data_IF_023801975158
#
_entry.id   IF_023801975158
#
_cell.length_a   1.000
_cell.length_b   1.000
_cell.length_c   1.000
_cell.angle_alpha   90.00
_cell.angle_beta   90.00
_cell.angle_gamma   90.00
#
_symmetry.space_group_name_H-M   'P 1'
#
loop_
_entity.id
_entity.type
_entity.pdbx_description
1 polymer ?
#
# COMPACT_ATOMS: atom_id res chain seq x y z
N UNK A 1 14.33 19.15 21.35
CA UNK A 1 14.92 18.52 22.49
C UNK A 1 13.51 17.85 23.13
N UNK A 2 12.08 18.28 23.01
CA UNK A 2 11.13 17.74 23.19
C UNK A 2 10.93 16.35 23.33
N UNK A 3 10.94 15.88 21.69
CA UNK A 3 11.02 14.81 20.94
C UNK A 3 12.41 13.66 21.31
N UNK A 4 13.31 14.10 21.80
CA UNK A 4 14.45 13.39 22.52
C UNK A 4 13.67 13.06 23.84
N UNK A 5 13.57 13.30 24.85
CA UNK A 5 13.13 13.58 26.16
C UNK A 5 12.06 12.55 25.75
N UNK A 6 10.97 12.81 25.11
CA UNK A 6 9.84 12.09 24.62
C UNK A 6 9.84 10.57 24.24
N UNK A 7 11.14 10.42 23.58
CA UNK A 7 11.68 8.51 22.90
C UNK A 7 12.08 8.20 24.38
N UNK A 8 13.07 8.71 24.56
CA UNK A 8 13.46 8.47 25.79
C UNK A 8 12.87 8.16 26.90
N UNK A 9 11.49 8.79 27.32
CA UNK A 9 11.19 8.47 28.46
C UNK A 9 10.23 7.22 28.13
N UNK A 10 9.69 7.11 27.10
CA UNK A 10 9.29 6.15 26.39
C UNK A 10 9.71 4.89 26.91
N UNK A 11 11.00 5.13 25.70
CA UNK A 11 12.26 3.93 26.47
C UNK A 11 12.10 3.11 27.56
N UNK A 12 12.64 4.15 28.45
CA UNK A 12 12.70 3.61 30.30
C UNK A 12 11.01 3.74 30.81
N UNK A 13 9.88 4.01 30.59
CA UNK A 13 8.92 3.36 30.29
C UNK A 13 8.85 1.63 30.06
N UNK A 14 8.77 1.52 29.05
CA UNK A 14 9.01 0.11 28.50
C UNK A 14 9.90 -0.74 29.06
N UNK A 15 11.40 -0.42 29.18
CA UNK A 15 12.20 -1.14 30.04
C UNK A 15 11.90 -1.80 31.54
N UNK A 16 11.64 -0.43 32.25
CA UNK A 16 11.10 -0.65 33.25
C UNK A 16 9.60 -1.50 33.40
N UNK A 17 8.52 -1.48 33.08
CA UNK A 17 7.60 -2.44 32.62
C UNK A 17 7.57 -3.76 32.26
N UNK A 18 8.72 -3.81 31.29
CA UNK A 18 9.01 -5.24 30.98
C UNK A 18 10.21 -6.12 31.59
N UNK A 19 11.45 -5.54 31.78
CA UNK A 19 12.59 -5.73 32.65
C UNK A 19 12.64 -5.78 33.91
N UNK A 20 12.39 -4.66 34.44
CA UNK A 20 11.71 -4.37 36.04
C UNK A 20 10.92 -5.20 36.51
N UNK A 21 9.98 -4.79 36.41
CA UNK A 21 8.15 -5.18 36.75
C UNK A 21 8.11 -6.76 36.28
N UNK A 22 8.77 -6.78 35.28
CA UNK A 22 8.30 -8.00 35.02
C UNK A 22 6.62 -8.32 34.48
N UNK A 23 6.16 -7.46 34.02
CA UNK A 23 4.51 -7.26 33.68
C UNK A 23 3.95 -7.78 33.06
N UNK A 24 5.15 -8.67 31.90
CA UNK A 24 4.76 -8.81 30.42
C UNK A 24 5.70 -10.15 30.44
N UNK A 25 5.13 -11.23 29.94
CA UNK A 25 6.26 -12.67 29.49
C UNK A 25 6.83 -12.26 28.57
N UNK A 26 8.59 -12.25 28.29
CA UNK A 26 9.31 -12.49 27.00
C UNK A 26 9.20 -12.37 26.26
N UNK A 27 8.20 -13.79 25.82
CA UNK A 27 7.34 -14.16 24.47
C UNK A 27 6.39 -13.37 24.16
N UNK A 28 5.53 -12.30 24.76
CA UNK A 28 4.57 -11.86 24.59
C UNK A 28 4.81 -10.24 24.15
N UNK A 29 5.93 -9.39 25.14
CA UNK A 29 6.58 -8.71 24.98
C UNK A 29 7.14 -8.17 25.53
N UNK A 30 8.68 -9.07 24.68
CA UNK A 30 10.16 -8.90 25.31
C UNK A 30 10.86 -7.17 25.57
N UNK A 31 11.53 -6.83 26.57
CA UNK A 31 11.96 -5.65 26.85
C UNK A 31 12.79 -5.65 25.67
N UNK A 32 13.29 -3.76 25.65
CA UNK A 32 14.27 -3.05 24.48
C UNK A 32 15.41 -4.09 24.98
N UNK A 33 16.18 -4.02 26.15
CA UNK A 33 17.47 -4.83 25.74
C UNK A 33 17.51 -5.82 25.13
N UNK A 34 16.52 -7.00 24.99
CA UNK A 34 16.21 -8.35 24.72
C UNK A 34 16.19 -8.08 23.16
N UNK A 35 15.31 -7.45 22.87
CA UNK A 35 14.99 -6.73 21.79
C UNK A 35 16.09 -6.65 20.97
N UNK A 36 17.20 -5.28 21.24
CA UNK A 36 18.31 -4.92 20.98
C UNK A 36 19.15 -6.90 20.82
N UNK A 37 19.60 -7.21 21.77
CA UNK A 37 20.26 -8.07 21.29
C UNK A 37 19.77 -8.89 20.56
N UNK A 38 18.58 -9.94 20.45
CA UNK A 38 18.11 -10.62 19.05
C UNK A 38 18.24 -9.90 18.45
N UNK A 39 17.44 -8.42 17.88
CA UNK A 39 18.42 -7.75 16.27
C UNK A 39 20.17 -8.14 16.02
N UNK A 40 20.60 -7.74 16.85
CA UNK A 40 21.94 -8.15 16.49
C UNK A 40 22.79 -9.04 16.09
N UNK A 41 22.03 -10.23 16.83
CA UNK A 41 22.09 -11.67 16.76
C UNK A 41 22.02 -12.48 15.80
N UNK A 42 20.52 -11.74 15.32
CA UNK A 42 19.84 -11.99 14.02
C UNK A 42 20.15 -11.66 12.78
N UNK A 43 21.40 -10.34 12.85
CA UNK A 43 22.38 -10.35 11.69
C UNK A 43 23.14 -11.09 10.80
N UNK A 44 23.39 -12.29 11.69
CA UNK A 44 24.59 -13.36 11.30
C UNK A 44 23.44 -14.75 11.87
N UNK A 45 23.16 -15.20 12.49
CA UNK A 45 22.43 -15.85 13.01
C UNK A 45 20.65 -16.31 12.09
N UNK A 46 20.92 -17.78 11.89
CA UNK A 46 19.79 -18.17 11.06
C UNK A 46 19.04 -18.49 11.62
N UNK A 47 19.22 -19.09 13.53
CA UNK A 47 17.88 -19.52 14.78
C UNK A 47 17.23 -18.27 14.69
N UNK A 48 15.73 -18.50 15.56
CA UNK A 48 15.39 -20.20 15.27
C UNK A 48 14.66 -20.48 13.98
N UNK A 49 14.42 -19.45 13.09
CA UNK A 49 13.38 -19.85 12.16
C UNK A 49 13.93 -19.76 10.23
N UNK A 50 15.37 -20.17 10.17
CA UNK A 50 16.45 -20.72 9.29
C UNK A 50 16.83 -19.87 8.62
N UNK A 51 16.29 -17.95 9.03
CA UNK A 51 16.86 -16.97 8.02
C UNK A 51 17.39 -15.89 9.06
N UNK A 52 18.22 -15.67 8.01
CA UNK A 52 19.01 -14.11 8.78
C UNK A 52 17.96 -13.13 8.71
N UNK A 53 17.73 -12.16 9.81
CA UNK A 53 17.10 -10.75 9.47
C UNK A 53 16.96 -10.24 7.84
N UNK A 54 18.17 -10.08 7.18
CA UNK A 54 18.81 -9.80 5.82
C UNK A 54 17.69 -10.21 4.65
N UNK A 55 18.15 -11.72 4.90
CA UNK A 55 16.50 -12.62 3.91
C UNK A 55 15.28 -12.36 4.29
N UNK A 56 15.25 -11.99 5.57
CA UNK A 56 13.37 -11.07 6.20
C UNK A 56 13.12 -10.27 5.33
N UNK A 57 14.59 -9.26 5.58
CA UNK A 57 13.98 -8.03 5.00
C UNK A 57 13.71 -7.85 3.23
N UNK A 58 14.83 -8.93 2.64
CA UNK A 58 14.08 -9.01 1.63
C UNK A 58 12.61 -10.04 0.96
N UNK A 59 12.76 -10.58 1.77
CA UNK A 59 11.58 -11.32 1.33
C UNK A 59 10.23 -10.12 1.97
N UNK A 60 10.05 -9.93 2.76
CA UNK A 60 9.63 -8.69 2.71
C UNK A 60 9.05 -7.32 1.85
N UNK A 61 10.51 -7.02 1.76
CA UNK A 61 10.23 -6.01 0.46
C UNK A 61 9.86 -6.29 -1.21
N UNK A 62 10.00 -8.10 -1.54
CA UNK A 62 9.78 -8.51 -2.79
C UNK A 62 7.96 -8.62 -2.46
N UNK A 63 7.25 -8.46 -1.32
CA UNK A 63 6.23 -9.40 -1.26
C UNK A 63 5.53 -7.40 -1.86
N UNK A 64 6.18 -6.76 -0.65
CA UNK A 64 5.82 -5.38 -0.68
C UNK A 64 5.81 -5.01 -1.81
N UNK A 65 7.22 -4.86 -2.73
CA UNK A 65 6.93 -4.37 -4.15
C UNK A 65 5.87 -4.63 -4.76
N UNK A 66 6.24 -6.31 -4.99
CA UNK A 66 5.45 -7.38 -5.85
C UNK A 66 4.14 -6.62 -5.84
N UNK A 67 3.33 -6.56 -4.92
CA UNK A 67 2.13 -6.20 -4.85
C UNK A 67 1.74 -4.75 -4.92
N UNK A 68 2.83 -4.07 -4.79
CA UNK A 68 2.51 -2.65 -4.59
C UNK A 68 2.42 -2.13 -6.20
N UNK A 69 3.49 -2.59 -6.95
CA UNK A 69 3.95 -2.51 -8.15
C UNK A 69 2.76 -2.88 -8.95
N UNK A 70 2.29 -4.28 -8.79
CA UNK A 70 0.85 -4.83 -9.38
C UNK A 70 -0.59 -3.89 -9.27
N UNK A 71 -0.35 -3.27 -8.30
CA UNK A 71 -1.60 -2.38 -8.02
C UNK A 71 -1.53 -1.51 -8.87
N UNK A 72 -0.47 -0.78 -8.81
CA UNK A 72 -0.11 0.62 -9.61
C UNK A 72 -0.61 0.34 -11.23
N UNK A 73 0.21 -0.75 -11.56
CA UNK A 73 0.73 -0.89 -13.10
C UNK A 73 -1.40 -1.27 -13.46
N UNK A 74 -1.87 -1.85 -12.84
CA UNK A 74 -3.50 -2.38 -13.18
C UNK A 74 -4.48 -1.26 -12.35
N UNK A 75 -4.46 -1.06 -10.99
CA UNK A 75 -5.03 0.13 -10.79
C UNK A 75 -5.17 1.22 -11.17
N UNK A 76 -3.91 2.17 -11.53
CA UNK A 76 -3.77 3.46 -12.33
C UNK A 76 -4.67 3.31 -13.41
N UNK A 77 -4.13 2.56 -14.67
CA UNK A 77 -5.11 2.58 -15.87
C UNK A 77 -6.30 2.56 -15.97
N UNK A 78 -6.64 1.64 -15.16
CA UNK A 78 -7.98 1.21 -15.10
C UNK A 78 -9.04 2.53 -14.38
N UNK A 79 -8.75 3.17 -13.49
CA UNK A 79 -8.89 4.28 -12.47
C UNK A 79 -8.90 5.36 -13.53
N UNK A 80 -8.26 5.33 -14.34
CA UNK A 80 -8.18 6.54 -15.66
C UNK A 80 -9.01 6.30 -16.97
N UNK A 81 -8.93 5.21 -17.03
CA UNK A 81 -9.87 4.25 -18.28
C UNK A 81 -11.66 4.73 -17.65
N UNK A 82 -12.12 4.05 -16.15
CA UNK A 82 -13.19 4.39 -15.98
C UNK A 82 -13.55 5.11 -15.96
N UNK A 83 -13.21 6.34 -14.98
CA UNK A 83 -13.43 7.77 -15.44
C UNK A 83 -13.05 8.44 -16.78
N UNK A 84 -12.68 7.95 -17.83
CA UNK A 84 -12.88 8.61 -19.33
C UNK A 84 -13.76 8.01 -20.08
N UNK A 85 -13.86 6.83 -20.12
CA UNK A 85 -14.86 5.99 -21.20
C UNK A 85 -15.76 5.21 -19.99
N UNK A 86 -17.43 6.42 -20.44
CA UNK A 86 -18.65 5.63 -19.72
C UNK A 86 -18.30 4.05 -19.61
N UNK A 87 -18.52 3.37 -20.79
CA UNK A 87 -18.33 2.11 -20.73
C UNK A 87 -17.59 1.35 -20.04
N UNK A 88 -16.74 1.38 -19.52
CA UNK A 88 -15.59 0.93 -18.99
C UNK A 88 -16.17 1.24 -17.66
N UNK A 89 -16.63 2.60 -16.91
CA UNK A 89 -17.14 2.79 -15.83
C UNK A 89 -18.28 1.89 -15.38
N UNK A 90 -19.67 1.63 -16.20
CA UNK A 90 -20.62 0.92 -16.21
C UNK A 90 -20.39 -0.89 -16.04
N UNK A 91 -19.06 -1.10 -16.88
CA UNK A 91 -19.03 -2.42 -16.50
C UNK A 91 -18.33 -2.91 -15.07
N UNK A 92 -17.12 -1.84 -15.03
CA UNK A 92 -15.75 -2.18 -13.50
C UNK A 92 -16.63 -1.59 -12.60
N UNK A 93 -17.41 -0.61 -12.31
CA UNK A 93 -17.83 0.03 -11.41
C UNK A 93 -18.52 -1.07 -10.56
N UNK A 94 -19.51 -1.41 -10.84
CA UNK A 94 -20.03 -2.49 -9.57
C UNK A 94 -18.80 -2.88 -9.32
N UNK A 95 -18.02 -3.89 -9.86
CA UNK A 95 -17.35 -4.73 -9.56
C UNK A 95 -16.51 -4.35 -8.50
N UNK A 96 -15.65 -3.22 -8.64
CA UNK A 96 -14.94 -2.25 -7.79
C UNK A 96 -15.94 -1.72 -6.60
N UNK A 97 -16.89 -1.35 -6.78
CA UNK A 97 -17.53 -0.95 -5.42
C UNK A 97 -17.70 -2.01 -4.55
N UNK A 98 -18.22 -3.20 -4.78
CA UNK A 98 -18.23 -4.66 -4.14
C UNK A 98 -16.96 -4.82 -3.34
N UNK A 99 -15.54 -4.30 -3.90
CA UNK A 99 -14.07 -4.73 -3.32
C UNK A 99 -14.11 -3.68 -2.38
N UNK A 100 -14.28 -2.53 -3.02
CA UNK A 100 -13.55 -1.11 -2.19
C UNK A 100 -14.26 -1.44 -0.16
N UNK A 101 -15.22 -1.96 -0.05
CA UNK A 101 -15.21 -1.41 1.51
C UNK A 101 -14.84 -2.75 2.17
N UNK A 102 -14.10 -3.69 1.41
CA UNK A 102 -13.31 -5.20 2.19
C UNK A 102 -11.96 -4.28 2.56
N UNK A 103 -11.57 -4.41 4.09
CA UNK A 103 -10.46 -4.35 4.65
C UNK A 103 -9.84 -5.05 3.64
N UNK A 104 -8.24 -4.70 3.35
CA UNK A 104 -6.51 -5.32 2.98
C UNK A 104 -6.82 -6.18 3.74
N UNK A 105 -6.67 -6.43 4.72
CA UNK A 105 -6.58 -7.57 5.96
C UNK A 105 -7.55 -8.43 6.34
N UNK A 106 -8.82 -8.59 6.02
CA UNK A 106 -10.16 -9.36 5.58
C UNK A 106 -9.74 -10.64 4.64
N UNK A 107 -8.72 -9.68 3.23
CA UNK A 107 -8.34 -10.78 2.19
C UNK A 107 -7.83 -11.80 2.87
N UNK A 108 -6.87 -11.95 3.82
CA UNK A 108 -6.09 -12.56 4.04
C UNK A 108 -6.03 -14.52 3.98
N UNK A 109 -7.52 -14.79 4.68
CA UNK A 109 -8.09 -15.79 4.89
C UNK A 109 -8.12 -16.24 3.16
N UNK A 110 -8.96 -15.66 2.83
CA UNK A 110 -9.56 -15.73 1.04
C UNK A 110 -8.16 -16.02 0.30
N UNK A 111 -7.18 -15.61 0.39
CA UNK A 111 -6.04 -15.47 -0.44
C UNK A 111 -5.31 -16.60 0.10
N UNK A 112 -5.36 -17.12 1.33
CA UNK A 112 -4.84 -18.38 1.61
C UNK A 112 -5.49 -19.86 1.26
N UNK A 113 -7.05 -19.85 0.91
CA UNK A 113 -7.58 -20.86 0.60
C UNK A 113 -7.32 -20.88 -1.10
N UNK A 114 -7.38 -19.45 -1.49
CA UNK A 114 -7.33 -19.59 -3.12
C UNK A 114 -5.79 -19.94 -3.65
N UNK A 115 -4.70 -19.99 -2.94
CA UNK A 115 -3.07 -19.91 -3.08
C UNK A 115 -2.47 -20.62 -2.88
N UNK A 116 -3.37 -20.90 -1.44
CA UNK A 116 -2.06 -22.06 -0.63
C UNK A 116 -1.22 -20.98 0.54
N UNK A 117 -0.46 -21.90 1.20
CA UNK A 117 0.17 -21.22 2.10
C UNK A 117 1.68 -20.71 0.97
N UNK A 118 2.05 -19.52 1.37
CA UNK A 118 2.99 -18.73 0.95
C UNK A 118 3.54 -17.35 0.34
N UNK A 119 4.49 -17.47 -0.38
CA UNK A 119 4.60 -16.16 -1.02
C UNK A 119 3.10 -14.91 -1.69
N UNK A 120 3.06 -16.13 -2.51
CA UNK A 120 1.61 -15.71 -3.81
C UNK A 120 0.40 -15.27 -2.76
N UNK A 121 -0.04 -15.69 -1.67
CA UNK A 121 -1.12 -14.99 -1.07
C UNK A 121 -0.92 -13.80 -0.84
N UNK A 122 -0.29 -13.43 0.33
CA UNK A 122 0.74 -12.73 0.36
C UNK A 122 0.87 -11.36 -0.28
N UNK A 123 1.56 -11.76 -1.20
CA UNK A 123 1.53 -10.47 -2.54
C UNK A 123 0.12 -10.12 -3.04
N UNK A 124 -0.97 -11.20 -3.03
CA UNK A 124 -2.19 -10.93 -4.01
C UNK A 124 -2.76 -9.98 -2.73
N UNK A 125 -2.71 -10.03 -1.28
CA UNK A 125 -3.10 -9.00 -0.28
C UNK A 125 -2.69 -7.81 -0.50
N UNK A 126 -1.12 -7.21 -0.27
CA UNK A 126 -0.68 -6.57 -0.77
C UNK A 126 -1.25 -5.52 -1.96
N UNK A 127 -1.51 -6.76 -3.22
CA UNK A 127 -1.83 -6.16 -4.07
C UNK A 127 -3.19 -5.55 -4.37
N UNK A 128 -4.02 -6.01 -3.57
CA UNK A 128 -5.67 -5.44 -3.14
C UNK A 128 -5.68 -4.38 -2.57
N UNK A 129 -4.87 -4.44 -1.41
CA UNK A 129 -4.83 -3.36 -0.72
C UNK A 129 -4.12 -1.92 -1.42
N UNK A 130 -3.07 -1.84 -2.65
CA UNK A 130 -2.65 -1.19 -3.12
C UNK A 130 -3.67 -0.20 -4.67
N UNK A 131 -4.35 -1.42 -5.50
CA UNK A 131 -5.21 -1.75 -6.41
C UNK A 131 -6.05 -0.68 -5.98
N UNK A 132 -7.41 -0.82 -4.87
CA UNK A 132 -8.13 0.21 -4.53
C UNK A 132 -7.84 1.77 -4.51
N UNK A 133 -7.30 2.16 -3.30
CA UNK A 133 -6.33 3.43 -3.77
C UNK A 133 -5.90 3.85 -5.42
N UNK A 134 -5.21 3.08 -5.85
CA UNK A 134 -4.86 3.63 -6.81
C UNK A 134 -5.94 3.74 -8.02
N UNK A 135 -7.08 2.76 -8.14
CA UNK A 135 -8.05 2.88 -8.93
C UNK A 135 -8.82 4.29 -8.25
N UNK A 136 -9.24 4.64 -6.95
CA UNK A 136 -10.02 5.81 -6.89
C UNK A 136 -9.21 7.05 -7.30
N UNK A 137 -8.11 7.22 -6.60
CA UNK A 137 -7.21 7.80 -6.74
C UNK A 137 -7.44 8.57 -8.25
N UNK A 138 -6.91 7.40 -9.03
CA UNK A 138 -6.95 8.02 -10.38
C UNK A 138 -8.02 8.31 -11.22
N UNK A 139 -9.05 7.73 -11.06
CA UNK A 139 -11.08 8.34 -11.06
C UNK A 139 -11.05 9.02 -10.74
N UNK A 140 -10.56 9.70 -9.35
CA UNK A 140 -11.43 11.23 -9.07
C UNK A 140 -10.52 12.06 -9.83
N UNK A 141 -8.83 12.10 -9.78
CA UNK A 141 -8.39 12.99 -10.75
C UNK A 141 -8.28 13.03 -11.83
N UNK A 142 -9.05 12.57 -12.45
CA UNK A 142 -9.58 12.39 -13.73
C UNK A 142 -10.54 13.37 -13.89
N UNK A 143 -11.55 12.87 -13.40
CA UNK A 143 -12.83 13.57 -13.13
C UNK A 143 -12.94 15.02 -12.62
N UNK A 144 -12.08 14.97 -11.59
CA UNK A 144 -11.82 16.84 -11.65
C UNK A 144 -11.59 17.51 -12.46
N UNK A 145 -10.86 17.28 -13.65
CA UNK A 145 -10.49 17.42 -14.79
C UNK A 145 -11.23 18.71 -15.29
N UNK A 146 -11.47 20.32 -15.33
CA UNK A 146 -12.08 21.15 -15.39
C UNK A 146 -12.28 21.02 -17.15
N UNK A 147 -13.85 21.32 -17.05
CA UNK A 147 -14.77 21.47 -18.57
C UNK A 147 -13.92 22.37 -19.52
N UNK A 148 -13.70 23.53 -18.93
CA UNK A 148 -12.74 24.64 -19.41
C UNK A 148 -11.56 23.70 -20.25
N UNK A 149 -11.02 23.05 -19.68
CA UNK A 149 -9.75 22.51 -20.02
C UNK A 149 -9.67 21.61 -21.23
N UNK A 150 -11.00 20.74 -21.24
CA UNK A 150 -11.64 19.88 -22.30
C UNK A 150 -11.93 20.81 -23.29
N UNK A 151 -12.50 21.81 -23.18
CA UNK A 151 -13.08 22.63 -24.39
C UNK A 151 -12.47 23.50 -25.18
N UNK A 152 -11.19 23.73 -24.43
CA UNK A 152 -10.02 24.41 -25.45
C UNK A 152 -9.24 22.97 -26.24
N UNK A 153 -8.96 22.39 -25.63
CA UNK A 153 -8.74 21.41 -26.44
C UNK A 153 -9.30 21.13 -27.72
N UNK A 154 -10.70 20.52 -27.42
CA UNK A 154 -11.86 20.68 -28.54
C UNK A 154 -12.11 21.84 -29.60
N UNK A 155 -11.62 23.50 -29.19
CA UNK A 155 -11.60 23.89 -30.31
C UNK A 155 -10.51 23.73 -31.08
N UNK A 156 -9.27 23.45 -30.43
CA UNK A 156 -8.06 23.06 -31.12
C UNK A 156 -8.20 22.13 -32.05
N UNK A 157 -9.17 21.29 -31.85
CA UNK A 157 -9.22 20.25 -32.76
C UNK A 157 -8.63 18.97 -32.35
N UNK A 158 -8.38 18.76 -30.74
CA UNK A 158 -8.02 17.52 -30.55
C UNK A 158 -8.84 16.56 -30.18
N UNK A 159 -8.23 15.08 -30.41
CA UNK A 159 -8.96 14.18 -30.73
C UNK A 159 -9.26 13.67 -28.95
N UNK A 160 -10.31 12.78 -28.79
CA UNK A 160 -10.58 12.20 -27.38
C UNK A 160 -9.35 11.61 -26.66
N UNK A 161 -8.48 10.77 -27.30
CA UNK A 161 -7.34 9.87 -26.39
C UNK A 161 -6.34 11.54 -26.41
N UNK A 162 -6.07 12.33 -27.36
CA UNK A 162 -5.15 13.56 -26.79
C UNK A 162 -5.83 14.55 -26.05
N UNK A 163 -6.73 14.59 -25.72
CA UNK A 163 -7.29 15.13 -24.68
C UNK A 163 -7.62 14.50 -23.40
N UNK A 164 -7.51 13.40 -23.61
CA UNK A 164 -7.12 12.86 -22.03
C UNK A 164 -5.67 12.40 -21.54
N UNK A 165 -4.55 12.12 -23.13
CA UNK A 165 -3.29 12.02 -22.75
C UNK A 165 -2.52 13.10 -22.26
N UNK A 166 -3.03 14.65 -22.79
CA UNK A 166 -2.25 16.07 -22.95
C UNK A 166 -2.94 16.94 -21.95
N UNK A 167 -4.07 16.57 -21.95
CA UNK A 167 -4.80 17.53 -20.88
C UNK A 167 -5.54 16.36 -19.40
N UNK A 168 -6.25 15.65 -19.78
CA UNK A 168 -6.55 14.97 -18.54
C UNK A 168 -5.67 14.02 -17.62
N UNK A 169 -4.92 13.48 -17.87
CA UNK A 169 -3.94 13.05 -16.99
C UNK A 169 -3.06 13.52 -16.65
N UNK A 170 -2.38 14.58 -17.54
CA UNK A 170 -1.34 15.57 -16.84
C UNK A 170 -2.13 16.67 -15.61
N UNK A 171 -3.04 16.98 -15.53
CA UNK A 171 -4.19 17.75 -14.75
C UNK A 171 -4.35 16.69 -13.49
N UNK A 172 -4.51 15.72 -13.63
CA UNK A 172 -4.72 14.28 -12.73
C UNK A 172 -3.31 13.95 -11.85
N UNK A 173 -2.33 14.18 -12.37
CA UNK A 173 -1.39 13.89 -12.09
C UNK A 173 -0.98 13.64 -10.56
N UNK A 174 -1.26 15.53 -10.06
CA UNK A 174 -1.24 15.19 -8.43
C UNK A 174 -1.89 14.33 -7.82
N UNK A 175 -3.26 13.92 -7.90
CA UNK A 175 -4.23 12.75 -7.43
C UNK A 175 -3.50 11.37 -7.45
N UNK A 176 -3.09 11.24 -8.82
CA UNK A 176 -3.14 9.90 -9.04
C UNK A 176 -1.52 9.61 -8.35
N UNK A 177 -0.53 10.20 -8.20
CA UNK A 177 0.58 10.17 -7.37
C UNK A 177 -0.06 9.82 -5.82
N UNK A 178 -0.40 10.74 -5.47
CA UNK A 178 -1.72 10.85 -3.87
C UNK A 178 -1.54 8.96 -4.01
N UNK A 179 -2.52 8.64 -5.07
CA UNK A 179 -3.07 7.14 -4.97
C UNK A 179 -2.04 5.86 -4.49
N UNK A 180 -0.51 6.56 -5.69
CA UNK A 180 0.26 5.86 -5.67
C UNK A 180 1.01 5.48 -4.49
N UNK A 181 0.98 6.73 -3.48
CA UNK A 181 1.59 7.08 -2.35
C UNK A 181 1.04 6.56 -0.85
N UNK A 182 -0.43 6.54 -1.04
CA UNK A 182 -1.09 5.99 -0.39
C UNK A 182 -1.41 4.37 -0.47
N UNK A 183 -1.63 3.40 -1.63
CA UNK A 183 -1.43 2.30 -2.08
C UNK A 183 0.38 1.73 -1.66
N UNK A 184 1.28 2.61 -1.28
CA UNK A 184 2.28 2.31 -0.47
C UNK A 184 2.34 2.24 1.18
N UNK A 185 1.63 3.16 1.54
CA UNK A 185 1.20 2.89 2.79
C UNK A 185 0.49 2.26 3.67
N UNK A 186 -0.40 1.53 2.49
CA UNK A 186 -1.59 0.32 3.03
C UNK A 186 -0.45 -1.32 3.15
N UNK A 187 1.02 -1.15 2.06
CA UNK A 187 1.93 -2.25 2.53
C UNK A 187 3.20 -2.25 3.33
#
# INVERSE_FOLDING_TARGET
YLSIISIVGFLAVWWFCCDVLKLTSSATLPGPITVAKTFIKKLSSTAPDGATLLSHIASSLQIALGGWAMGVVIGTPLGICMAWYKKVDLFARPIFDLLRPIPGLAWIPLMIILFGIGITPKIATVFLSAFVPCVLNSYTGIRQTKDVHLWVGQTFGASDFQMLKHIAVPTALPMIMTGIKIGRAHV
#
